data_IF_220544723501
#
_entry.id   IF_220544723501
#
_cell.length_a   1.000
_cell.length_b   1.000
_cell.length_c   1.000
_cell.angle_alpha   90.00
_cell.angle_beta   90.00
_cell.angle_gamma   90.00
#
_symmetry.space_group_name_H-M   'P 1'
#
loop_
_entity.id
_entity.type
_entity.pdbx_description
1 polymer ?
#
# COMPACT_ATOMS: atom_id res chain seq x y z
N UNK A 1 -37.05 17.98 -58.71
CA UNK A 1 -36.60 16.82 -58.23
C UNK A 1 -35.05 16.33 -58.89
N UNK A 2 -34.11 16.19 -58.01
CA UNK A 2 -32.73 16.22 -58.82
C UNK A 2 -32.71 14.71 -58.91
N UNK A 3 -32.84 13.96 -60.42
CA UNK A 3 -32.69 12.37 -60.54
C UNK A 3 -31.16 11.90 -60.70
N UNK A 4 -30.70 11.74 -59.68
CA UNK A 4 -29.02 11.36 -59.59
C UNK A 4 -29.30 9.67 -59.59
N UNK A 5 -29.80 8.88 -60.81
CA UNK A 5 -29.66 7.89 -61.13
C UNK A 5 -28.22 7.28 -60.15
N UNK A 6 -28.69 5.73 -59.25
CA UNK A 6 -27.65 5.30 -58.25
C UNK A 6 -26.49 4.56 -59.30
N UNK A 7 -26.86 4.77 -60.59
CA UNK A 7 -26.10 3.99 -61.82
C UNK A 7 -24.98 4.80 -62.44
N UNK A 8 -24.84 5.85 -62.00
CA UNK A 8 -23.99 6.55 -62.28
C UNK A 8 -22.43 6.18 -61.55
N UNK A 9 -21.75 5.22 -61.91
CA UNK A 9 -20.53 4.37 -61.70
C UNK A 9 -19.65 5.37 -60.59
N UNK A 10 -19.92 6.88 -60.71
CA UNK A 10 -18.70 7.31 -59.97
C UNK A 10 -19.79 7.99 -58.49
N UNK A 11 -21.05 7.43 -57.84
CA UNK A 11 -21.63 8.12 -57.03
C UNK A 11 -22.02 6.49 -56.08
N UNK A 12 -21.03 6.29 -55.24
CA UNK A 12 -21.92 5.83 -53.57
C UNK A 12 -22.63 6.42 -53.47
N UNK A 13 -23.91 5.41 -52.88
CA UNK A 13 -24.70 5.43 -52.19
C UNK A 13 -24.06 5.95 -50.73
N UNK A 14 -24.31 7.27 -50.17
CA UNK A 14 -23.84 7.45 -48.70
C UNK A 14 -24.88 6.54 -48.23
N UNK A 15 -25.07 5.96 -47.32
CA UNK A 15 -26.16 5.75 -46.38
C UNK A 15 -25.54 6.74 -45.21
N UNK A 16 -27.27 7.49 -44.94
CA UNK A 16 -26.77 8.43 -43.89
C UNK A 16 -27.29 7.81 -42.84
N UNK A 17 -26.17 7.29 -42.16
CA UNK A 17 -26.05 6.50 -40.50
C UNK A 17 -25.79 7.47 -39.66
N UNK A 18 -26.60 7.72 -39.09
CA UNK A 18 -26.90 8.56 -37.79
C UNK A 18 -26.11 7.57 -36.54
N UNK A 19 -24.29 7.73 -36.79
CA UNK A 19 -23.93 6.37 -35.85
C UNK A 19 -23.52 7.29 -34.05
N UNK A 20 -24.24 6.34 -33.42
CA UNK A 20 -23.79 7.14 -32.08
C UNK A 20 -22.44 7.56 -31.93
N UNK A 21 -22.64 8.77 -31.28
CA UNK A 21 -21.30 9.25 -30.88
C UNK A 21 -19.86 8.23 -30.17
N UNK A 22 -20.44 7.27 -29.87
CA UNK A 22 -19.69 6.34 -29.43
C UNK A 22 -18.93 5.05 -29.86
N UNK A 23 -19.43 5.26 -31.41
CA UNK A 23 -18.68 4.53 -32.58
C UNK A 23 -17.28 5.04 -32.55
N UNK A 24 -16.70 3.93 -32.71
CA UNK A 24 -15.00 4.66 -33.19
C UNK A 24 -15.13 4.58 -34.87
N UNK A 25 -14.26 5.25 -35.54
CA UNK A 25 -13.68 4.83 -36.60
C UNK A 25 -12.23 5.13 -36.92
N UNK A 26 -12.04 4.69 -38.28
CA UNK A 26 -10.28 5.00 -38.33
C UNK A 26 -10.01 6.37 -38.42
N UNK A 27 -9.09 6.62 -37.91
CA UNK A 27 -8.51 8.42 -38.41
C UNK A 27 -8.37 8.46 -39.77
N UNK A 28 -8.07 8.05 -40.55
CA UNK A 28 -7.80 8.17 -42.04
C UNK A 28 -8.86 7.14 -43.07
N UNK A 29 -9.09 7.72 -44.06
CA UNK A 29 -9.90 6.71 -45.24
C UNK A 29 -9.21 5.93 -45.60
N UNK A 30 -9.40 4.49 -45.72
CA UNK A 30 -8.50 3.73 -46.57
C UNK A 30 -8.53 4.11 -48.42
N UNK A 31 -7.81 3.14 -49.23
CA UNK A 31 -7.52 3.84 -50.53
C UNK A 31 -9.06 3.79 -51.77
N UNK A 32 -10.11 3.44 -50.91
CA UNK A 32 -11.19 4.30 -51.65
C UNK A 32 -12.45 5.07 -51.09
N UNK A 33 -10.97 5.58 -49.76
CA UNK A 33 -11.88 6.82 -49.12
C UNK A 33 -12.78 6.56 -48.44
N UNK A 34 -12.94 5.33 -47.91
CA UNK A 34 -13.89 4.69 -46.70
C UNK A 34 -13.30 4.99 -45.40
N UNK A 35 -14.21 4.93 -44.21
CA UNK A 35 -13.50 4.64 -42.84
C UNK A 35 -14.27 3.49 -41.86
N UNK A 36 -13.40 3.26 -41.53
CA UNK A 36 -13.19 1.70 -41.19
C UNK A 36 -13.87 1.88 -39.79
N UNK A 37 -15.24 1.21 -39.33
CA UNK A 37 -15.83 1.08 -38.18
C UNK A 37 -14.57 0.02 -37.09
N UNK A 38 -14.33 1.14 -36.07
CA UNK A 38 -13.36 0.57 -35.07
C UNK A 38 -14.29 -0.18 -33.75
N UNK A 39 -14.67 -1.70 -33.87
CA UNK A 39 -14.94 -2.34 -32.99
C UNK A 39 -14.19 -2.21 -31.67
N UNK A 40 -14.55 -1.81 -30.50
CA UNK A 40 -13.46 -2.04 -29.52
C UNK A 40 -14.19 -2.88 -28.15
N UNK A 41 -13.90 -3.52 -27.31
CA UNK A 41 -14.42 -4.13 -26.50
C UNK A 41 -13.84 -3.71 -25.43
N UNK A 42 -14.38 -4.03 -24.15
CA UNK A 42 -13.74 -3.32 -22.68
C UNK A 42 -13.29 -4.50 -22.25
N UNK A 43 -11.79 -4.10 -21.00
CA UNK A 43 -11.05 -5.01 -21.05
C UNK A 43 -11.75 -6.36 -20.21
N UNK A 44 -10.99 -7.51 -20.09
CA UNK A 44 -11.42 -7.96 -18.36
C UNK A 44 -11.40 -7.31 -17.06
N UNK A 45 -12.06 -7.74 -16.15
CA UNK A 45 -11.17 -7.28 -14.96
C UNK A 45 -10.12 -8.16 -14.46
N UNK A 46 -9.12 -7.69 -13.86
CA UNK A 46 -8.02 -8.58 -13.27
C UNK A 46 -8.39 -9.29 -11.98
N UNK A 47 -8.23 -10.90 -12.75
CA UNK A 47 -9.31 -12.10 -11.90
C UNK A 47 -8.47 -12.07 -10.52
N UNK A 48 -7.48 -11.20 -9.90
CA UNK A 48 -6.76 -11.39 -8.83
C UNK A 48 -6.20 -9.90 -8.01
N UNK A 49 -6.99 -9.74 -7.06
CA UNK A 49 -5.54 -8.58 -6.04
C UNK A 49 -4.99 -9.16 -5.45
N UNK A 50 -3.93 -9.26 -4.55
CA UNK A 50 -3.01 -10.09 -3.74
C UNK A 50 -2.43 -8.29 -2.96
N UNK A 51 -3.08 -8.52 -1.81
CA UNK A 51 -2.70 -7.94 -0.56
C UNK A 51 -2.68 -8.38 0.94
N UNK A 52 -1.90 -8.04 1.68
CA UNK A 52 -1.61 -8.69 3.08
C UNK A 52 -3.00 -8.48 3.96
N UNK A 53 -3.78 -9.24 4.58
CA UNK A 53 -4.43 -9.52 5.65
C UNK A 53 -3.98 -7.77 6.41
N UNK A 54 -3.02 -7.89 6.84
CA UNK A 54 -2.47 -6.78 8.26
C UNK A 54 -1.25 -6.07 6.98
N UNK A 55 -0.76 -4.57 7.68
CA UNK A 55 -0.07 -3.77 7.78
C UNK A 55 0.65 -2.74 8.76
N UNK A 56 1.63 -2.56 8.94
CA UNK A 56 2.30 -1.23 9.95
C UNK A 56 1.98 -0.09 9.18
N UNK A 57 1.89 0.87 10.44
CA UNK A 57 1.34 2.50 10.52
C UNK A 57 3.01 2.82 9.91
N UNK A 58 3.31 3.96 9.22
CA UNK A 58 4.70 4.38 8.38
C UNK A 58 5.50 3.23 7.88
N UNK A 59 5.11 1.87 7.61
CA UNK A 59 5.38 1.30 6.48
C UNK A 59 4.84 1.44 5.29
N UNK A 60 5.87 0.61 4.26
CA UNK A 60 5.32 0.37 2.87
C UNK A 60 4.20 -0.53 2.63
N UNK A 61 3.19 -0.65 2.29
CA UNK A 61 2.30 -1.80 1.60
C UNK A 61 2.71 -2.13 0.20
N UNK A 62 2.70 -3.04 -0.02
CA UNK A 62 2.84 -3.33 -1.49
C UNK A 62 1.26 -4.19 -2.03
N UNK A 63 1.21 -3.78 -3.25
CA UNK A 63 0.09 -4.29 -3.70
C UNK A 63 0.21 -4.48 -5.42
N UNK A 64 -0.69 -6.19 -5.41
CA UNK A 64 -0.54 -6.41 -6.64
C UNK A 64 -1.92 -6.94 -7.58
N UNK A 65 -2.31 -7.49 -8.63
CA UNK A 65 -2.68 -7.39 -9.74
C UNK A 65 -2.47 -8.73 -10.45
N UNK A 66 -3.57 -10.01 -10.87
CA UNK A 66 -3.20 -10.50 -11.87
C UNK A 66 -3.36 -9.91 -13.17
N UNK A 67 -2.77 -10.26 -14.54
CA UNK A 67 -3.02 -9.65 -15.88
C UNK A 67 -4.59 -9.61 -16.28
N UNK A 68 -4.92 -8.57 -16.62
CA UNK A 68 -6.64 -8.45 -17.55
C UNK A 68 -5.64 -9.30 -18.43
N UNK A 69 -6.94 -9.49 -19.40
CA UNK A 69 -6.97 -9.46 -20.96
C UNK A 69 -7.88 -8.41 -21.49
N UNK A 70 -7.41 -8.07 -22.80
CA UNK A 70 -8.07 -7.13 -23.78
C UNK A 70 -8.95 -8.16 -25.24
N UNK A 71 -10.16 -8.15 -25.27
CA UNK A 71 -10.72 -9.04 -26.70
C UNK A 71 -9.89 -8.52 -27.92
N UNK A 72 -9.13 -7.58 -28.27
CA UNK A 72 -8.64 -6.75 -29.55
C UNK A 72 -7.73 -7.00 -29.25
N UNK A 73 -6.90 -6.99 -27.66
CA UNK A 73 -5.25 -7.06 -27.82
C UNK A 73 -4.94 -5.65 -27.52
N UNK A 74 -5.75 -4.75 -26.61
CA UNK A 74 -5.45 -3.26 -26.51
C UNK A 74 -4.28 -3.68 -25.18
N UNK A 75 -3.51 -2.13 -25.49
CA UNK A 75 -2.54 -1.87 -24.18
C UNK A 75 -3.20 -1.29 -23.44
N UNK A 76 -3.54 -2.08 -22.08
CA UNK A 76 -3.57 -2.00 -20.86
C UNK A 76 -3.20 -0.93 -19.81
N UNK A 77 -3.93 0.04 -19.01
CA UNK A 77 -3.68 0.65 -17.75
C UNK A 77 -4.13 -0.16 -16.30
N UNK A 78 -3.70 -0.34 -15.60
CA UNK A 78 -4.06 -1.00 -14.34
C UNK A 78 -4.30 0.57 -13.73
N UNK A 79 -5.56 0.82 -13.07
CA UNK A 79 -5.88 2.24 -12.25
C UNK A 79 -6.67 1.13 -10.87
N UNK A 80 -5.60 1.63 -9.77
CA UNK A 80 -5.68 1.27 -8.68
C UNK A 80 -6.57 2.41 -7.74
N UNK A 81 -7.32 2.35 -6.99
CA UNK A 81 -7.99 2.74 -5.84
C UNK A 81 -7.92 2.18 -4.61
N UNK A 82 -7.71 3.19 -4.03
CA UNK A 82 -7.64 3.05 -2.18
C UNK A 82 -9.19 3.69 -1.51
N UNK A 83 -9.12 3.05 -0.32
CA UNK A 83 -10.28 3.49 0.34
C UNK A 83 -9.43 3.31 1.71
N UNK A 84 -9.80 4.06 3.06
CA UNK A 84 -9.39 4.17 4.05
C UNK A 84 -10.59 4.33 5.02
N UNK A 85 -10.33 3.68 6.61
CA UNK A 85 -11.58 3.67 7.44
C UNK A 85 -12.92 3.64 6.99
N UNK A 86 -13.13 2.85 5.65
CA UNK A 86 -14.46 2.61 5.26
C UNK A 86 -15.11 3.99 4.25
N UNK A 87 -13.92 4.85 4.27
CA UNK A 87 -13.96 6.14 3.51
C UNK A 87 -14.39 6.33 1.58
N UNK A 88 -14.47 7.25 1.21
CA UNK A 88 -14.75 7.14 -0.29
C UNK A 88 -13.52 6.58 -0.84
N UNK A 89 -13.56 6.07 -2.07
CA UNK A 89 -12.75 5.38 -2.88
C UNK A 89 -11.50 6.73 -3.54
N UNK A 90 -10.35 6.62 -3.63
CA UNK A 90 -9.53 7.54 -4.29
C UNK A 90 -8.53 6.67 -5.18
N UNK A 91 -8.20 7.04 -6.60
CA UNK A 91 -7.28 7.02 -6.97
C UNK A 91 -5.97 7.24 -7.01
N UNK A 92 -5.29 6.25 -6.74
CA UNK A 92 -3.74 6.62 -6.26
C UNK A 92 -2.37 5.42 -7.45
N UNK A 93 -3.27 5.18 -8.44
CA UNK A 93 -2.14 5.08 -9.14
C UNK A 93 -3.15 4.53 -10.50
N UNK A 94 -2.55 4.99 -11.85
CA UNK A 94 -2.82 4.69 -13.25
C UNK A 94 -1.64 4.42 -14.35
N UNK A 95 -1.50 3.17 -14.50
CA UNK A 95 -0.03 2.98 -14.92
C UNK A 95 -0.38 1.29 -15.69
N UNK A 96 0.89 1.17 -16.73
CA UNK A 96 0.92 -0.48 -17.29
C UNK A 96 1.56 -1.34 -16.05
N UNK A 97 1.49 -0.65 -15.03
CA UNK A 97 2.56 -1.85 -13.64
C UNK A 97 0.91 -2.24 -12.90
N UNK A 98 1.25 -3.65 -12.90
CA UNK A 98 0.84 -4.16 -11.86
C UNK A 98 0.57 -4.22 -10.69
N UNK A 99 1.61 -3.68 -9.86
CA UNK A 99 1.89 -3.38 -8.94
C UNK A 99 2.06 -1.45 -8.20
N UNK A 100 1.47 -1.62 -7.28
CA UNK A 100 1.23 -0.33 -6.28
C UNK A 100 2.21 -0.41 -5.03
N UNK A 101 2.71 0.62 -4.48
CA UNK A 101 3.30 0.58 -3.59
C UNK A 101 3.11 2.11 -2.71
N UNK A 102 2.59 2.08 -1.37
CA UNK A 102 2.67 3.31 -0.48
C UNK A 102 3.13 3.25 0.62
N UNK A 103 3.54 3.97 1.26
CA UNK A 103 3.24 4.37 2.90
C UNK A 103 2.02 4.16 3.36
N UNK A 104 1.67 3.36 4.54
CA UNK A 104 0.71 3.91 5.67
C UNK A 104 0.56 4.89 6.18
N UNK A 105 -0.26 5.21 6.58
CA UNK A 105 -0.79 6.70 7.03
C UNK A 105 -0.72 5.73 8.85
N UNK A 106 -0.56 6.81 9.56
CA UNK A 106 -0.49 6.55 11.44
C UNK A 106 -2.34 7.20 11.03
N UNK A 107 -2.56 7.73 10.59
CA UNK A 107 -3.92 8.08 10.29
C UNK A 107 -5.24 6.84 10.13
N UNK A 108 -4.66 5.96 9.15
CA UNK A 108 -5.32 4.82 8.81
C UNK A 108 -5.61 3.72 9.55
N UNK A 109 -7.00 3.17 10.35
CA UNK A 109 -7.20 1.73 10.92
C UNK A 109 -7.45 0.94 9.91
N UNK A 110 -7.50 1.18 8.97
CA UNK A 110 -8.40 0.15 8.00
C UNK A 110 -8.15 0.68 6.76
N UNK A 111 -7.52 -0.32 5.51
CA UNK A 111 -7.68 -0.38 4.07
C UNK A 111 -8.32 -1.25 3.61
N UNK A 112 -8.41 -0.97 2.09
CA UNK A 112 -8.89 -1.60 1.09
C UNK A 112 -8.45 -1.13 -0.44
N UNK A 113 -8.17 -1.68 -0.94
CA UNK A 113 -8.15 -1.82 -2.27
C UNK A 113 -8.91 -2.23 -3.95
N UNK A 114 -9.16 -1.61 -4.64
CA UNK A 114 -9.66 -2.06 -5.68
C UNK A 114 -8.79 -1.82 -7.11
N UNK A 115 -8.66 -2.67 -7.76
CA UNK A 115 -8.20 -2.20 -9.48
C UNK A 115 -8.76 -2.71 -10.19
N UNK A 116 -9.17 -1.65 -11.85
CA UNK A 116 -9.55 -2.59 -12.73
C UNK A 116 -8.96 -2.13 -13.88
N UNK A 117 -8.72 -2.46 -14.78
CA UNK A 117 -8.25 -2.37 -16.31
C UNK A 117 -8.87 -1.23 -16.96
N UNK A 118 -8.09 -0.46 -17.46
CA UNK A 118 -8.63 0.40 -18.61
C UNK A 118 -7.98 0.29 -20.09
N UNK A 119 -8.33 0.09 -21.03
CA UNK A 119 -8.15 0.08 -22.93
C UNK A 119 -7.81 1.40 -22.85
N UNK A 120 -6.67 1.77 -24.45
CA UNK A 120 -6.41 2.44 -25.24
C UNK A 120 -7.08 3.20 -25.34
N UNK A 121 -8.50 2.93 -25.54
CA UNK A 121 -9.82 4.04 -26.43
C UNK A 121 -10.83 4.68 -25.30
N UNK A 122 -10.28 3.62 -24.06
CA UNK A 122 -10.59 4.34 -22.76
C UNK A 122 -11.98 3.70 -22.10
N UNK A 123 -12.47 2.75 -22.43
CA UNK A 123 -13.05 1.69 -22.23
C UNK A 123 -12.73 0.81 -20.31
N UNK A 124 -13.75 0.93 -19.05
CA UNK A 124 -13.34 0.29 -18.23
C UNK A 124 -13.27 -1.18 -18.09
N UNK A 125 -13.01 -2.13 -17.64
CA UNK A 125 -13.22 -3.61 -16.93
C UNK A 125 -14.24 -3.33 -15.72
N UNK A 126 -14.39 -4.38 -14.97
CA UNK A 126 -15.23 -4.44 -13.60
C UNK A 126 -14.01 -3.96 -12.55
N UNK A 127 -14.24 -3.71 -11.56
CA UNK A 127 -13.41 -3.53 -10.26
C UNK A 127 -12.90 -5.20 -9.75
N UNK A 128 -11.75 -5.43 -9.59
CA UNK A 128 -11.71 -6.46 -8.11
C UNK A 128 -11.19 -5.76 -7.41
N UNK A 129 -11.44 -6.27 -5.76
CA UNK A 129 -11.17 -5.53 -4.86
C UNK A 129 -10.58 -6.93 -3.74
N UNK A 130 -9.95 -6.19 -3.20
CA UNK A 130 -9.32 -7.11 -2.12
C UNK A 130 -9.47 -7.04 -0.50
N UNK A 131 -9.57 -7.86 0.19
CA UNK A 131 -10.51 -7.63 1.96
C UNK A 131 -9.95 -7.08 2.24
N UNK A 132 -10.37 -6.58 3.58
CA UNK A 132 -10.05 -5.61 3.97
C UNK A 132 -8.92 -6.23 4.80
N UNK A 133 -8.13 -4.45 5.30
CA UNK A 133 -6.53 -4.88 5.66
C UNK A 133 -6.76 -4.07 7.13
N UNK A 134 -6.66 -4.83 8.12
CA UNK A 134 -6.07 -4.19 9.41
C UNK A 134 -4.77 -3.29 9.29
N UNK A 135 -4.89 -2.01 10.09
CA UNK A 135 -2.97 -1.10 10.41
C UNK A 135 -3.16 -1.51 11.75
N UNK A 136 -1.74 -1.89 11.94
CA UNK A 136 -1.78 -2.21 13.72
C UNK A 136 -0.64 -0.73 13.50
N UNK A 137 -0.76 -0.01 14.84
CA UNK A 137 0.30 1.21 15.07
C UNK A 137 1.16 0.17 16.03
N UNK A 138 2.32 0.63 16.00
CA UNK A 138 3.17 0.30 16.89
C UNK A 138 3.22 0.87 17.73
N UNK A 139 3.40 0.43 19.46
CA UNK A 139 3.46 1.16 20.73
C UNK A 139 4.84 1.29 21.01
N UNK A 140 5.36 1.75 22.09
CA UNK A 140 6.55 2.10 22.74
C UNK A 140 6.03 0.77 23.91
N UNK A 141 7.60 0.42 24.06
CA UNK A 141 7.75 -0.74 25.23
C UNK A 141 7.06 0.35 26.87
N UNK A 142 6.67 -0.90 27.47
CA UNK A 142 6.86 0.06 28.87
C UNK A 142 8.02 -0.36 29.46
N UNK A 143 8.59 -0.28 30.89
CA UNK A 143 9.50 -0.15 31.76
C UNK A 143 8.86 -0.04 32.79
N UNK A 144 8.30 -1.24 33.62
CA UNK A 144 7.68 -0.66 35.07
C UNK A 144 8.50 -0.73 36.42
N UNK A 145 8.42 0.35 37.21
CA UNK A 145 9.78 0.81 38.11
C UNK A 145 10.58 1.85 37.59
N UNK A 146 10.34 2.33 36.49
CA UNK A 146 10.95 3.33 35.40
C UNK A 146 11.11 4.60 36.78
N UNK A 147 11.90 5.21 36.53
CA UNK A 147 12.45 6.84 37.37
C UNK A 147 12.07 6.52 39.05
N UNK A 148 12.56 4.94 39.74
CA UNK A 148 12.72 4.79 40.93
C UNK A 148 13.61 5.64 41.56
N UNK A 149 13.26 6.14 42.77
CA UNK A 149 14.36 6.29 43.80
C UNK A 149 14.75 5.65 44.79
N UNK A 150 15.96 5.21 44.11
CA UNK A 150 16.39 4.08 44.95
C UNK A 150 17.65 4.17 46.06
N UNK A 151 17.32 5.98 46.55
CA UNK A 151 18.04 5.98 47.67
C UNK A 151 19.59 6.34 47.32
N UNK A 152 20.58 6.30 48.34
CA UNK A 152 21.57 6.49 48.16
C UNK A 152 22.43 4.97 48.35
N UNK A 153 23.08 4.36 47.92
CA UNK A 153 23.89 3.27 47.10
C UNK A 153 25.49 3.66 47.32
N UNK A 154 26.33 2.66 48.55
CA UNK A 154 27.49 2.47 48.33
C UNK A 154 28.13 1.63 48.46
N UNK A 155 27.61 0.73 47.79
CA UNK A 155 27.88 -0.63 47.54
C UNK A 155 27.39 -1.60 46.26
N UNK A 156 27.72 -2.79 46.53
CA UNK A 156 26.41 -3.88 45.28
C UNK A 156 25.41 -3.72 45.80
N UNK A 157 24.22 -3.43 44.53
CA UNK A 157 23.14 -3.36 44.82
C UNK A 157 22.27 -4.40 43.49
N UNK A 158 21.07 -4.30 43.74
CA UNK A 158 20.64 -5.33 42.47
C UNK A 158 18.76 -4.15 42.26
N UNK A 159 18.06 -4.05 41.33
CA UNK A 159 17.29 -3.40 41.06
C UNK A 159 16.75 -4.62 40.34
N UNK A 160 15.02 -4.87 40.25
CA UNK A 160 14.15 -5.97 39.83
C UNK A 160 13.25 -4.71 38.90
N UNK A 161 13.16 -5.27 37.72
CA UNK A 161 12.01 -4.43 36.65
C UNK A 161 11.40 -5.58 35.79
N UNK A 162 10.51 -5.03 34.95
CA UNK A 162 9.60 -5.66 33.77
C UNK A 162 9.27 -5.02 33.23
N UNK A 163 9.25 -5.84 31.41
CA UNK A 163 9.11 -4.59 30.44
C UNK A 163 8.18 -5.60 29.84
N UNK A 164 7.12 -4.71 29.16
CA UNK A 164 5.74 -5.07 28.59
C UNK A 164 6.26 -4.51 27.18
N UNK A 165 5.58 -4.83 26.03
CA UNK A 165 5.18 -4.50 24.64
C UNK A 165 3.78 -4.89 24.30
N UNK A 166 2.75 -3.97 24.28
CA UNK A 166 1.34 -3.89 23.91
C UNK A 166 1.44 -5.05 22.33
N UNK A 167 2.80 -4.49 21.52
CA UNK A 167 2.25 -5.19 20.58
C UNK A 167 3.19 -6.73 19.77
N UNK A 168 3.76 -6.67 21.63
CA UNK A 168 5.03 -8.28 21.38
C UNK A 168 6.15 -8.48 20.66
N UNK A 169 6.35 -7.58 20.35
CA UNK A 169 7.82 -6.58 19.97
C UNK A 169 8.93 -7.14 20.67
N UNK A 170 9.85 -7.69 20.21
CA UNK A 170 11.51 -7.77 20.15
C UNK A 170 12.24 -6.89 20.72
N UNK A 171 12.31 -6.52 22.36
CA UNK A 171 12.43 -5.37 22.70
C UNK A 171 14.03 -5.81 23.58
N UNK A 172 14.92 -4.45 23.35
CA UNK A 172 16.34 -4.82 23.84
C UNK A 172 16.55 -3.61 24.60
N UNK A 173 16.97 -4.30 25.64
CA UNK A 173 17.41 -2.64 26.99
C UNK A 173 18.81 -2.33 27.41
N UNK A 174 19.04 -1.04 27.42
CA UNK A 174 20.01 -0.75 27.60
C UNK A 174 20.13 0.03 29.36
N UNK A 175 20.97 -1.14 29.93
CA UNK A 175 21.11 -0.64 31.34
C UNK A 175 22.36 0.73 31.50
N UNK A 176 21.66 1.91 32.38
CA UNK A 176 22.50 2.75 32.63
C UNK A 176 22.74 3.47 33.94
N UNK A 177 23.60 3.64 34.22
CA UNK A 177 23.48 4.59 35.48
C UNK A 177 24.73 5.77 35.19
N UNK A 178 24.07 7.24 35.57
CA UNK A 178 24.41 8.11 35.20
C UNK A 178 24.82 8.25 33.98
N UNK A 179 24.17 8.02 32.80
CA UNK A 179 24.50 8.20 31.33
C UNK A 179 25.37 6.82 31.13
N UNK A 180 26.16 6.25 31.53
CA UNK A 180 26.68 5.11 31.27
C UNK A 180 26.90 3.96 31.28
N UNK A 181 26.82 3.08 30.38
CA UNK A 181 25.67 1.81 30.50
C UNK A 181 26.89 0.79 31.31
N UNK A 182 25.94 0.25 31.87
CA UNK A 182 26.01 -0.89 33.02
C UNK A 182 25.55 -2.54 32.05
N UNK A 183 24.98 -2.65 31.40
CA UNK A 183 24.58 -3.67 30.41
C UNK A 183 23.87 -3.40 29.39
N UNK A 184 24.13 -4.34 28.18
CA UNK A 184 22.87 -4.47 27.14
C UNK A 184 22.31 -5.83 26.97
N UNK A 185 20.87 -5.73 27.16
CA UNK A 185 19.97 -7.22 27.12
C UNK A 185 19.20 -7.64 25.86
N UNK A 186 19.78 -7.86 25.10
CA UNK A 186 19.15 -8.28 23.74
C UNK A 186 17.79 -9.55 23.76
N UNK A 187 16.74 -9.04 23.26
CA UNK A 187 15.60 -10.10 22.85
C UNK A 187 15.17 -10.53 24.17
N UNK A 188 15.29 -9.60 25.16
CA UNK A 188 14.38 -9.89 26.36
C UNK A 188 13.22 -10.64 26.66
N UNK A 189 13.17 -11.60 27.58
CA UNK A 189 11.20 -12.32 27.82
C UNK A 189 10.77 -11.07 28.33
N UNK A 190 9.63 -10.69 27.48
CA UNK A 190 8.31 -9.63 27.89
C UNK A 190 7.58 -10.79 29.06
N UNK A 191 7.69 -9.38 30.48
CA UNK A 191 6.67 -9.26 31.45
C UNK A 191 7.29 -10.33 32.79
N UNK A 192 9.04 -11.13 32.00
CA UNK A 192 9.77 -11.58 33.00
C UNK A 192 10.14 -10.14 33.64
N UNK A 193 10.83 -10.89 35.07
CA UNK A 193 11.26 -10.38 35.54
C UNK A 193 13.11 -10.01 35.61
N UNK A 194 13.52 -8.84 35.42
CA UNK A 194 14.85 -8.10 34.37
C UNK A 194 15.49 -8.07 36.28
N UNK A 195 16.76 -7.89 36.33
CA UNK A 195 17.61 -8.21 37.25
C UNK A 195 18.86 -7.30 37.11
N UNK A 196 18.69 -5.64 36.92
CA UNK A 196 20.21 -5.09 36.93
C UNK A 196 21.08 -5.25 37.95
N UNK A 197 22.02 -5.68 37.94
CA UNK A 197 23.11 -5.94 39.21
C UNK A 197 24.36 -4.77 38.87
N UNK A 198 24.41 -4.17 39.98
CA UNK A 198 25.65 -2.98 39.87
C UNK A 198 26.34 -2.92 41.19
N UNK A 199 27.66 -3.75 40.85
CA UNK A 199 28.98 -3.76 41.84
C UNK A 199 29.31 -2.62 42.68
N UNK A 200 29.64 -2.41 43.71
CA UNK A 200 30.39 -1.48 44.53
C UNK A 200 31.62 -0.68 43.51
N UNK A 201 32.46 -1.44 42.88
CA UNK A 201 33.61 -0.77 42.56
C UNK A 201 32.88 0.04 41.05
N UNK A 202 31.34 -0.06 40.49
CA UNK A 202 31.14 0.70 39.26
C UNK A 202 31.23 2.41 39.87
N UNK A 203 30.70 2.27 41.06
CA UNK A 203 30.67 3.82 41.57
C UNK A 203 31.94 4.48 41.40
N UNK A 204 33.16 3.73 42.09
CA UNK A 204 34.31 4.35 41.96
C UNK A 204 34.93 5.06 40.26
N UNK A 205 34.49 3.88 39.58
CA UNK A 205 35.19 4.33 38.34
C UNK A 205 34.02 5.77 37.51
N UNK A 206 32.69 5.71 38.04
CA UNK A 206 31.57 7.11 38.00
C UNK A 206 32.37 8.23 38.23
N UNK A 207 32.98 8.45 39.51
CA UNK A 207 33.10 9.48 40.07
C UNK A 207 34.68 9.69 39.99
N UNK A 208 35.41 9.10 39.51
CA UNK A 208 36.87 9.28 38.80
C UNK A 208 36.70 9.83 37.20
N UNK A 209 35.35 9.71 36.58
CA UNK A 209 34.92 10.32 35.44
C UNK A 209 34.75 11.82 34.83
N UNK A 210 35.10 12.71 36.67
CA UNK A 210 34.35 13.91 36.12
C UNK A 210 35.71 14.85 36.67
#
# INVERSE_FOLDING_TARGET
MNNNNAYNGNRGVRPLCNLKSSILVSDSPNSDGNYTVIYNSAPSAPPSITAPATCYSGQNINISCAAATDPDGDALTYCFERSYNSGAWTQVQASASRTFTEAVSTAWNTLKYRVRAKDSYGNYSAYTTSGDIAVIHNQPPVISGSNADLGTKRGDFTYQYSVTDPDGDTVNVVEKIDGKTIATKNAITLGATQTLSVAGNTFTALTNAQ
#
